data_IF_206357332467
#
_entry.id   IF_206357332467
#
_cell.length_a   1.000
_cell.length_b   1.000
_cell.length_c   1.000
_cell.angle_alpha   90.00
_cell.angle_beta   90.00
_cell.angle_gamma   90.00
#
_symmetry.space_group_name_H-M   'P 1'
#
loop_
_entity.id
_entity.type
_entity.pdbx_description
1 polymer ?
#
# COMPACT_ATOMS: atom_id res chain seq x y z
N UNK A 1 -14.66 8.18 -7.35
CA UNK A 1 -13.49 7.86 -6.26
C UNK A 1 -12.52 8.89 -6.54
N UNK A 2 -13.51 10.02 -7.53
CA UNK A 2 -12.52 11.24 -8.23
C UNK A 2 -11.90 12.17 -7.42
N UNK A 3 -12.37 12.17 -6.38
CA UNK A 3 -11.98 13.05 -4.76
C UNK A 3 -10.47 12.36 -4.62
N UNK A 4 -10.01 11.46 -4.48
CA UNK A 4 -8.89 10.69 -3.67
C UNK A 4 -7.81 10.32 -4.81
N UNK A 5 -7.82 10.82 -5.90
CA UNK A 5 -6.89 10.37 -7.02
C UNK A 5 -5.99 11.26 -6.85
N UNK A 6 -4.56 10.46 -6.67
CA UNK A 6 -3.03 10.83 -6.29
C UNK A 6 -3.35 11.12 -4.94
N UNK A 7 -4.07 10.25 -4.37
CA UNK A 7 -3.90 10.90 -2.43
C UNK A 7 -3.24 9.32 -2.00
N UNK A 8 -2.61 9.59 -1.03
CA UNK A 8 -2.19 8.74 -0.66
C UNK A 8 -3.45 7.36 0.27
N UNK A 9 -2.92 6.48 0.23
CA UNK A 9 -3.32 5.35 1.04
C UNK A 9 -2.76 4.34 1.98
N UNK A 10 -2.83 4.56 3.36
CA UNK A 10 -2.13 3.20 3.68
C UNK A 10 -3.10 2.45 4.15
N UNK A 11 -2.64 0.63 4.04
CA UNK A 11 -3.62 0.06 3.90
C UNK A 11 -2.90 -1.51 4.91
N UNK A 12 -3.13 -1.65 6.17
CA UNK A 12 -2.14 -2.71 7.24
C UNK A 12 -2.93 -3.90 6.88
N UNK A 13 -2.22 -4.96 6.45
CA UNK A 13 -2.61 -6.33 6.31
C UNK A 13 -3.07 -6.11 4.55
N UNK A 14 -1.95 -5.83 3.63
CA UNK A 14 -2.27 -5.77 2.75
C UNK A 14 -1.85 -7.08 1.74
N UNK A 15 -0.81 -7.75 2.85
CA UNK A 15 -0.26 -9.48 2.17
C UNK A 15 -1.74 -10.48 1.79
N UNK A 16 -2.84 -10.12 1.93
CA UNK A 16 -3.93 -11.22 1.82
C UNK A 16 -4.98 -10.69 2.11
N UNK A 17 -6.24 -11.65 1.90
CA UNK A 17 -7.92 -11.18 2.36
C UNK A 17 -8.61 -9.88 2.30
N UNK A 18 -9.45 -9.10 3.04
CA UNK A 18 -10.10 -8.22 2.87
C UNK A 18 -8.43 -6.73 2.49
N UNK A 19 -7.49 -6.74 3.02
CA UNK A 19 -6.32 -5.96 2.89
C UNK A 19 -5.93 -5.87 1.53
N UNK A 20 -5.88 -6.95 0.58
CA UNK A 20 -5.23 -7.05 -0.46
C UNK A 20 -6.28 -6.58 -1.52
N UNK A 21 -7.46 -7.32 -1.04
CA UNK A 21 -8.35 -6.50 -1.81
C UNK A 21 -8.51 -5.20 -2.17
N UNK A 22 -8.46 -4.66 -0.78
CA UNK A 22 -9.10 -2.88 -0.97
C UNK A 22 -7.81 -2.28 -1.37
N UNK A 23 -6.44 -2.88 -0.90
CA UNK A 23 -5.08 -1.89 -1.39
C UNK A 23 -5.14 -2.29 -2.89
N UNK A 24 -5.44 -3.45 -3.88
CA UNK A 24 -5.85 -3.54 -5.19
C UNK A 24 -7.08 -2.35 -5.70
N UNK A 25 -8.01 -2.39 -4.93
CA UNK A 25 -9.04 -1.33 -5.33
C UNK A 25 -9.06 -0.04 -5.63
N UNK A 26 -8.04 0.59 -4.17
CA UNK A 26 -7.37 2.10 -4.28
C UNK A 26 -6.73 1.93 -5.12
N UNK A 27 -5.50 1.08 -5.68
CA UNK A 27 -4.79 1.83 -6.53
C UNK A 27 -5.07 1.37 -8.16
N UNK A 28 -6.14 0.47 -8.62
CA UNK A 28 -7.24 1.14 -9.82
C UNK A 28 -7.82 2.27 -9.85
N UNK A 29 -8.29 2.57 -8.44
CA UNK A 29 -8.96 4.34 -8.14
C UNK A 29 -8.00 5.05 -9.12
N UNK A 30 -6.66 5.08 -8.92
CA UNK A 30 -5.89 5.95 -8.85
C UNK A 30 -5.08 6.77 -7.99
N UNK A 31 -5.64 5.89 -6.37
CA UNK A 31 -4.44 6.70 -4.92
C UNK A 31 -3.33 6.13 -5.45
N UNK A 32 -2.37 6.46 -4.42
CA UNK A 32 -0.93 5.97 -4.31
C UNK A 32 -1.39 5.24 -3.04
N UNK A 33 -0.79 3.74 -3.01
CA UNK A 33 -1.49 2.93 -1.86
C UNK A 33 -0.22 2.12 -1.28
N UNK A 34 0.07 2.76 -0.04
CA UNK A 34 1.56 2.01 0.42
C UNK A 34 0.50 0.62 1.36
N UNK A 35 0.88 -0.75 1.05
CA UNK A 35 0.26 -1.77 1.25
C UNK A 35 1.53 -2.29 2.53
N UNK A 36 1.27 -2.29 4.16
CA UNK A 36 1.82 -2.64 4.99
C UNK A 36 1.89 -3.88 5.22
N UNK A 37 2.64 -4.75 5.65
CA UNK A 37 2.82 -6.17 5.95
C UNK A 37 4.23 -6.87 6.66
N UNK A 38 4.40 -7.40 7.15
CA UNK A 38 5.41 -7.87 7.54
C UNK A 38 5.99 -8.85 6.48
N UNK A 39 5.06 -9.68 5.62
CA UNK A 39 6.06 -10.22 4.19
C UNK A 39 5.47 -9.54 3.27
N UNK A 40 6.86 -8.60 2.99
CA UNK A 40 6.39 -7.58 1.97
C UNK A 40 6.36 -8.41 0.20
N UNK A 41 6.81 -8.94 0.00
CA UNK A 41 6.94 -10.11 -1.13
C UNK A 41 5.49 -10.21 -1.59
N UNK A 42 4.61 -10.60 -0.19
CA UNK A 42 3.44 -10.78 -1.07
C UNK A 42 2.35 -9.73 -1.16
N UNK A 43 2.80 -8.66 -1.06
CA UNK A 43 2.05 -7.07 -1.07
C UNK A 43 3.05 -6.59 -2.99
N UNK A 44 3.61 -6.83 -2.71
CA UNK A 44 4.52 -6.75 -4.35
C UNK A 44 3.90 -7.65 -5.15
N UNK A 45 3.82 -9.39 -4.63
CA UNK A 45 3.25 -9.91 -6.12
C UNK A 45 1.61 -9.53 -6.32
N UNK A 46 0.95 -8.37 -5.55
CA UNK A 46 -0.57 -8.15 -5.74
C UNK A 46 -0.32 -7.23 -7.11
N UNK A 47 0.77 -7.14 -7.64
CA UNK A 47 1.05 -6.03 -8.89
C UNK A 47 0.66 -6.85 -10.01
N UNK A 48 0.88 -8.14 -9.96
CA UNK A 48 0.63 -9.14 -11.13
C UNK A 48 -0.81 -8.70 -11.44
N UNK A 49 -1.75 -8.76 -10.55
CA UNK A 49 -2.98 -8.81 -10.59
C UNK A 49 -4.07 -7.42 -10.65
N UNK A 50 -2.67 -6.33 -11.09
CA UNK A 50 -3.44 -4.69 -11.12
C UNK A 50 -2.95 -4.91 -12.69
N UNK A 51 -3.67 -3.51 -13.10
CA UNK A 51 -3.62 -3.54 -14.86
C UNK A 51 -3.02 -1.98 -15.31
N UNK A 52 -2.27 -1.37 -16.20
CA UNK A 52 -2.00 -0.58 -17.04
C UNK A 52 -1.21 0.41 -15.69
N UNK A 53 -1.40 1.63 -15.14
CA UNK A 53 -0.96 3.08 -14.26
C UNK A 53 -1.34 2.12 -12.57
N UNK A 54 -1.75 1.50 -12.51
CA UNK A 54 -2.57 0.93 -11.15
C UNK A 54 -1.01 0.45 -10.46
N UNK A 55 -0.74 -0.82 -11.13
CA UNK A 55 1.20 -1.43 -10.99
C UNK A 55 2.10 -0.46 -10.26
N UNK A 56 2.30 0.86 -10.84
CA UNK A 56 2.98 1.74 -10.46
C UNK A 56 2.53 2.62 -8.95
N UNK A 57 1.34 2.47 -8.90
CA UNK A 57 0.70 2.92 -7.52
C UNK A 57 0.57 2.33 -6.15
N UNK A 58 0.71 0.63 -6.33
CA UNK A 58 1.34 0.13 -4.93
C UNK A 58 2.40 0.33 -5.05
N UNK A 59 2.97 0.23 -3.53
CA UNK A 59 3.99 0.32 -2.97
C UNK A 59 4.01 -0.82 -1.84
N UNK A 60 4.77 -1.98 -1.48
CA UNK A 60 5.06 -2.46 -0.61
C UNK A 60 6.07 -1.96 0.61
N UNK A 61 5.28 -1.93 1.70
CA UNK A 61 6.85 -1.48 2.77
C UNK A 61 5.87 -2.55 4.11
N UNK A 62 7.38 -2.74 4.69
CA UNK A 62 7.79 -4.00 5.73
C UNK A 62 7.38 -3.01 7.34
N UNK A 63 6.25 -3.68 7.56
CA UNK A 63 5.65 -2.98 8.90
C UNK A 63 4.88 -4.28 10.11
N UNK A 64 5.77 -4.11 10.66
CA UNK A 64 4.70 -4.52 12.40
C UNK A 64 4.41 -3.67 12.62
N UNK A 65 2.48 -3.52 12.42
CA UNK A 65 2.18 -3.14 13.67
C UNK A 65 1.91 -2.41 15.00
N UNK A 66 2.59 -3.84 15.26
CA UNK A 66 2.58 -3.89 17.34
C UNK A 66 3.98 -3.44 17.73
N UNK A 67 4.63 -2.79 16.91
CA UNK A 67 5.94 -1.90 16.95
C UNK A 67 5.88 -0.58 16.88
N UNK A 68 6.19 0.10 17.64
CA UNK A 68 5.39 1.77 17.66
C UNK A 68 6.92 2.72 16.62
N UNK A 69 7.70 1.88 16.67
CA UNK A 69 8.96 2.55 16.25
C UNK A 69 9.25 2.08 14.32
N UNK A 70 8.70 0.92 14.36
CA UNK A 70 8.10 0.57 13.05
C UNK A 70 7.63 1.57 12.36
N UNK A 71 6.23 1.62 12.54
CA UNK A 71 5.03 2.68 12.39
C UNK A 71 5.28 3.61 12.31
N UNK A 72 6.39 4.30 12.90
CA UNK A 72 6.90 6.11 12.97
C UNK A 72 7.63 5.96 11.86
N UNK A 73 8.80 4.50 11.66
CA UNK A 73 9.38 5.41 10.58
C UNK A 73 8.77 4.56 9.28
N UNK A 74 7.48 4.06 9.39
CA UNK A 74 7.16 3.79 8.27
C UNK A 74 6.35 5.29 7.49
N UNK A 75 5.70 5.82 8.37
CA UNK A 75 4.91 7.03 8.40
C UNK A 75 6.10 8.58 7.98
N UNK A 76 7.36 8.31 8.57
CA UNK A 76 8.51 9.42 8.02
C UNK A 76 8.71 9.09 6.53
N UNK A 77 9.30 7.78 6.27
CA UNK A 77 9.65 7.23 5.15
C UNK A 77 8.37 7.83 4.02
N UNK A 78 7.25 7.60 4.31
CA UNK A 78 6.24 8.18 3.24
C UNK A 78 6.01 9.23 3.29
N UNK A 79 6.02 10.33 4.16
CA UNK A 79 6.08 11.86 4.29
C UNK A 79 7.22 12.32 3.22
N UNK A 80 8.33 11.63 3.26
CA UNK A 80 9.58 11.99 2.47
C UNK A 80 9.47 11.34 1.48
N UNK A 81 8.90 10.14 1.13
CA UNK A 81 8.90 9.67 -0.53
C UNK A 81 7.40 10.38 -1.77
N UNK A 82 6.68 10.77 -0.72
CA UNK A 82 4.98 11.12 -1.48
C UNK A 82 4.34 12.09 -0.55
#
# INVERSE_FOLDING_TARGET
>A
MDRWQGKIAVVTGASSGIGAATAKALANAGMVVIGLARRIERVEALKADLEGSAKDRLHAAKCDVSKEEEILQTFRWIEEQY
#
